data_IF_411071254941
#
_entry.id   IF_411071254941
#
_cell.length_a   1.000
_cell.length_b   1.000
_cell.length_c   1.000
_cell.angle_alpha   90.00
_cell.angle_beta   90.00
_cell.angle_gamma   90.00
#
_symmetry.space_group_name_H-M   'P 1'
#
loop_
_entity.id
_entity.type
_entity.pdbx_description
1 polymer ?
#
# COMPACT_ATOMS: atom_id res chain seq x y z
N UNK A 1 -1.06 5.97 -29.46
CA UNK A 1 -1.38 7.13 -28.81
C UNK A 1 -1.99 6.84 -27.49
N UNK A 2 -1.67 6.03 -26.53
CA UNK A 2 -2.44 5.77 -25.52
C UNK A 2 -1.85 6.49 -24.02
N UNK A 3 -2.12 8.24 -23.84
CA UNK A 3 -1.83 9.53 -23.20
C UNK A 3 -2.42 9.20 -22.25
N UNK A 4 -2.19 7.85 -21.45
CA UNK A 4 -3.56 7.62 -19.86
C UNK A 4 -2.32 8.17 -19.12
N UNK A 5 -3.05 9.53 -18.49
CA UNK A 5 -2.39 10.18 -17.11
C UNK A 5 -1.95 9.14 -15.97
N UNK A 6 -0.69 9.25 -16.15
CA UNK A 6 -0.09 8.35 -15.03
C UNK A 6 -0.38 8.79 -13.61
N UNK A 7 -0.90 7.46 -13.18
CA UNK A 7 -1.44 7.34 -12.18
C UNK A 7 0.00 7.84 -11.03
N UNK A 8 -0.13 8.36 -10.23
CA UNK A 8 0.88 8.91 -9.31
C UNK A 8 1.42 8.06 -8.32
N UNK A 9 3.04 7.54 -8.06
CA UNK A 9 3.02 6.64 -6.46
C UNK A 9 2.25 7.43 -5.23
N UNK A 10 1.23 8.68 -5.46
CA UNK A 10 1.28 9.41 -4.27
C UNK A 10 0.15 8.66 -3.25
N UNK A 11 -0.70 7.71 -3.44
CA UNK A 11 -1.27 6.90 -2.49
C UNK A 11 -0.54 5.91 -1.58
N UNK A 12 0.22 5.60 -2.22
CA UNK A 12 1.15 4.50 -1.27
C UNK A 12 2.39 4.73 -0.77
N UNK A 13 3.02 6.22 -1.63
CA UNK A 13 3.85 7.28 -1.02
C UNK A 13 3.91 8.05 0.07
N UNK A 14 2.63 8.18 0.54
CA UNK A 14 2.15 8.64 1.64
C UNK A 14 1.86 8.57 3.19
N UNK A 15 1.87 7.23 2.93
CA UNK A 15 1.52 6.21 4.25
C UNK A 15 3.07 6.41 4.61
N UNK A 16 2.14 6.39 6.48
CA UNK A 16 3.04 6.96 7.50
C UNK A 16 3.49 5.58 8.55
N UNK A 17 3.92 5.26 8.65
CA UNK A 17 4.41 3.95 9.86
C UNK A 17 4.41 4.88 11.00
N UNK A 18 4.88 5.93 11.36
CA UNK A 18 5.04 6.68 12.42
C UNK A 18 6.35 7.33 12.61
N UNK A 19 6.99 7.82 13.95
CA UNK A 19 8.29 8.80 13.90
C UNK A 19 8.57 7.62 14.37
N UNK A 20 10.45 7.48 14.34
CA UNK A 20 11.42 6.62 14.17
C UNK A 20 11.22 5.30 13.59
N UNK A 21 10.28 5.02 13.04
CA UNK A 21 9.52 3.89 12.33
C UNK A 21 10.68 3.33 10.76
N UNK A 22 11.48 2.38 10.41
CA UNK A 22 12.42 2.47 9.82
C UNK A 22 11.81 1.99 8.39
N UNK A 23 10.43 1.54 7.96
CA UNK A 23 9.73 1.60 6.91
C UNK A 23 9.12 3.07 6.17
N UNK A 24 9.74 3.37 5.35
CA UNK A 24 9.53 5.01 4.98
C UNK A 24 8.72 4.18 3.53
N UNK A 25 7.43 4.07 3.14
CA UNK A 25 6.71 3.45 1.76
C UNK A 25 7.07 4.92 0.41
N UNK A 26 7.21 6.29 1.08
CA UNK A 26 7.88 6.88 0.34
C UNK A 26 9.19 6.46 -0.54
N UNK A 27 9.52 5.73 -0.81
CA UNK A 27 10.91 5.33 -1.08
C UNK A 27 10.38 4.13 -2.59
N UNK A 28 9.17 4.17 -2.27
CA UNK A 28 8.65 4.12 -3.94
C UNK A 28 8.39 4.71 -4.70
N UNK A 29 8.05 6.35 -4.00
CA UNK A 29 8.22 6.99 -4.81
C UNK A 29 9.34 7.54 -5.98
N UNK A 30 10.45 7.69 -4.65
CA UNK A 30 11.93 8.06 -5.12
C UNK A 30 12.33 7.18 -6.36
N UNK A 31 11.77 5.73 -5.64
CA UNK A 31 11.99 4.77 -7.08
C UNK A 31 11.45 5.13 -8.54
N UNK A 32 10.40 5.18 -8.08
CA UNK A 32 9.21 5.76 -8.98
C UNK A 32 10.09 6.94 -10.38
N UNK A 33 10.40 7.98 -9.49
CA UNK A 33 10.90 8.95 -10.34
C UNK A 33 12.24 8.88 -10.91
N UNK A 34 13.13 8.02 -10.01
CA UNK A 34 13.99 7.68 -10.84
C UNK A 34 13.49 7.05 -12.28
N UNK A 35 13.00 6.16 -12.47
CA UNK A 35 12.32 4.79 -13.66
C UNK A 35 11.95 6.28 -14.63
N UNK A 36 11.18 7.07 -13.96
CA UNK A 36 10.94 8.22 -15.01
C UNK A 36 12.07 9.03 -15.57
N UNK A 37 12.87 9.42 -14.84
CA UNK A 37 13.51 10.72 -15.14
C UNK A 37 14.66 9.65 -16.02
N UNK A 38 15.07 8.64 -16.08
CA UNK A 38 15.32 7.44 -17.21
C UNK A 38 15.35 6.70 -17.98
N UNK A 39 14.16 7.52 -18.19
CA UNK A 39 13.37 7.02 -19.45
C UNK A 39 12.53 5.32 -19.81
N UNK A 40 13.19 4.98 -18.35
CA UNK A 40 12.66 3.52 -18.41
C UNK A 40 11.21 3.16 -18.63
N UNK A 41 10.58 3.70 -18.04
CA UNK A 41 9.38 3.53 -18.29
C UNK A 41 8.74 3.48 -19.72
N UNK A 42 9.32 3.93 -20.76
CA UNK A 42 9.28 3.59 -21.89
C UNK A 42 9.39 2.16 -22.96
N UNK A 43 10.29 1.43 -21.60
CA UNK A 43 10.78 -0.10 -21.96
C UNK A 43 9.85 -0.96 -21.70
N UNK A 44 9.31 -0.52 -20.54
CA UNK A 44 7.99 -1.88 -20.06
C UNK A 44 7.08 -1.36 -19.90
N UNK A 45 5.68 -2.27 -19.73
CA UNK A 45 4.64 -2.15 -19.26
C UNK A 45 4.24 -1.68 -18.01
N UNK A 46 3.57 -0.37 -18.08
CA UNK A 46 3.11 0.09 -16.39
C UNK A 46 2.08 0.04 -15.99
N UNK A 47 1.50 -0.91 -15.37
CA UNK A 47 0.16 -0.62 -14.66
C UNK A 47 0.20 0.00 -13.50
N UNK A 48 -1.64 0.20 -13.05
CA UNK A 48 -1.58 0.69 -11.91
C UNK A 48 -2.38 -0.50 -11.36
N UNK A 49 -1.99 -0.94 -10.25
CA UNK A 49 -2.72 -1.89 -9.33
C UNK A 49 -4.06 -1.53 -9.10
N UNK A 50 -4.80 -2.68 -8.50
CA UNK A 50 -6.17 -2.34 -7.95
C UNK A 50 -5.86 -2.40 -6.64
N UNK A 51 -7.65 -2.21 -5.86
CA UNK A 51 -7.67 -2.90 -4.50
C UNK A 51 -7.61 -4.05 -4.39
N UNK A 52 -6.81 -5.16 -3.57
CA UNK A 52 -6.93 -6.68 -3.43
C UNK A 52 -8.74 -6.36 -2.51
N UNK A 53 -9.43 -7.64 -2.75
CA UNK A 53 -10.90 -7.66 -2.03
C UNK A 53 -10.35 -8.72 -0.91
N UNK A 54 -10.51 -8.42 0.29
CA UNK A 54 -11.06 -8.98 1.33
C UNK A 54 -10.84 -10.61 1.01
N UNK A 55 -12.06 -11.07 0.33
CA UNK A 55 -11.79 -12.76 -0.12
C UNK A 55 -10.64 -13.03 -0.96
N UNK A 56 -9.78 -12.25 -1.82
CA UNK A 56 -8.55 -12.78 -2.09
C UNK A 56 -7.58 -12.55 -1.25
N UNK A 57 -7.31 -11.72 0.06
CA UNK A 57 -6.50 -11.37 0.79
C UNK A 57 -6.61 -12.84 2.06
N UNK A 58 -8.07 -13.81 2.20
CA UNK A 58 -8.06 -14.57 2.93
C UNK A 58 -7.89 -15.79 2.18
N UNK A 59 -7.43 -15.88 1.26
CA UNK A 59 -6.89 -17.26 0.30
C UNK A 59 -5.96 -18.11 1.03
N UNK A 60 -4.67 -16.97 1.61
CA UNK A 60 -3.79 -17.30 2.70
C UNK A 60 -3.84 -17.17 4.19
N UNK A 61 -4.64 -15.92 4.15
CA UNK A 61 -4.73 -15.31 6.15
C UNK A 61 -5.92 -15.72 6.11
N UNK A 62 -6.48 -15.49 7.88
CA UNK A 62 -7.41 -16.02 8.12
C UNK A 62 -8.47 -14.70 8.33
N UNK A 63 -9.86 -15.67 7.83
CA UNK A 63 -10.99 -14.09 7.63
C UNK A 63 -10.68 -13.29 8.57
N UNK A 64 -11.04 -13.73 9.84
CA UNK A 64 -10.66 -13.13 11.43
C UNK A 64 -9.73 -12.01 11.19
N UNK A 65 -8.49 -12.70 10.59
CA UNK A 65 -7.15 -11.04 10.70
C UNK A 65 -7.64 -10.58 9.70
N UNK A 66 -8.15 -10.94 8.43
CA UNK A 66 -8.37 -9.69 7.24
C UNK A 66 -9.80 -8.49 7.49
N UNK A 67 -10.68 -9.40 8.43
CA UNK A 67 -11.54 -8.18 9.28
C UNK A 67 -11.16 -7.47 10.14
N UNK A 68 -9.95 -8.24 10.97
CA UNK A 68 -9.48 -7.18 12.00
C UNK A 68 -8.59 -6.07 11.58
N UNK A 69 -7.94 -6.11 10.25
CA UNK A 69 -7.24 -5.47 9.40
C UNK A 69 -8.20 -4.10 8.98
N UNK A 70 -9.34 -4.45 8.61
CA UNK A 70 -9.92 -3.54 7.72
C UNK A 70 -10.82 -2.71 8.68
N UNK A 71 -10.76 -3.11 9.90
CA UNK A 71 -11.94 -2.35 10.97
C UNK A 71 -10.68 -1.41 11.64
N UNK A 72 -9.27 -1.95 12.30
CA UNK A 72 -8.46 -1.52 13.03
C UNK A 72 -8.35 0.04 12.40
N UNK A 73 -8.53 1.16 13.46
CA UNK A 73 -7.75 2.59 12.90
C UNK A 73 -6.96 2.74 14.53
N UNK A 74 -6.28 3.84 14.46
CA UNK A 74 -5.39 4.45 15.18
C UNK A 74 -6.52 4.96 16.31
N UNK A 75 -8.24 5.78 16.22
CA UNK A 75 -9.00 5.37 17.01
C UNK A 75 -9.63 4.85 17.44
N UNK A 76 -9.79 3.01 16.87
CA UNK A 76 -10.46 2.71 16.99
C UNK A 76 -9.88 1.04 17.76
N UNK A 77 -8.29 1.58 17.86
CA UNK A 77 -7.37 0.73 18.31
C UNK A 77 -7.19 0.25 19.81
N UNK A 78 -8.38 0.80 20.79
CA UNK A 78 -8.49 0.36 22.23
C UNK A 78 -9.62 -0.77 22.27
N UNK A 79 -10.34 -0.50 20.93
CA UNK A 79 -11.29 -1.75 21.76
C UNK A 79 -11.04 -2.87 20.60
N UNK A 80 -9.77 -3.57 20.26
CA UNK A 80 -9.09 -4.77 19.78
C UNK A 80 -7.97 -4.87 20.46
N UNK A 81 -7.96 -4.50 21.87
CA UNK A 81 -7.04 -5.04 22.68
C UNK A 81 -6.59 -6.40 22.96
N UNK A 82 -7.66 -7.33 23.03
CA UNK A 82 -7.25 -9.22 22.81
C UNK A 82 -6.60 -9.63 21.60
N UNK A 83 -6.43 -9.01 20.85
CA UNK A 83 -6.49 -9.05 19.12
C UNK A 83 -5.36 -8.63 19.12
N UNK A 84 -5.04 -7.61 19.48
CA UNK A 84 -3.36 -7.14 19.65
C UNK A 84 -2.04 -7.71 20.19
N UNK A 85 -2.25 -8.76 21.77
CA UNK A 85 -2.11 -9.15 22.44
C UNK A 85 -1.36 -10.49 21.69
N UNK A 86 -2.08 -11.40 20.68
CA UNK A 86 -2.02 -12.26 20.22
C UNK A 86 -0.75 -12.53 19.11
#
# INVERSE_FOLDING_TARGET
MHSGNMASAGDVGSVYFGPNHPMKPHRLCVTHHLVLSYELHQKMDVYRPHKAYPVELAQFHSADYVDFLHRITPDTQHMFSDELVK
#
